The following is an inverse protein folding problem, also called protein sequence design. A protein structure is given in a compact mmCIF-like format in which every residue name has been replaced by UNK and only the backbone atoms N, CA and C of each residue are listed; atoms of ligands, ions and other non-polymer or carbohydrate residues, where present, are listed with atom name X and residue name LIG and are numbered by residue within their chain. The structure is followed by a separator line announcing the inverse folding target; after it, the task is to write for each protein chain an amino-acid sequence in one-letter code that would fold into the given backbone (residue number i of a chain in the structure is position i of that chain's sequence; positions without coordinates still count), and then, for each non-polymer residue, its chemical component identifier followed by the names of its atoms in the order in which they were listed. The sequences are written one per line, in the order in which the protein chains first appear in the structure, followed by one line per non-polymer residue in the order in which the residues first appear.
data_IF_053852287923
#
_entry.id   IF_053852287923
#
_cell.length_a   1.000
_cell.length_b   1.000
_cell.length_c   1.000
_cell.angle_alpha   90.00
_cell.angle_beta   90.00
_cell.angle_gamma   90.00
#
_symmetry.space_group_name_H-M   'P 1'
#
loop_
_entity.id
_entity.type
_entity.pdbx_description
1 polymer ?
#
# COMPACT_ATOMS: atom_id res chain seq x y z
N UNK A 1 -29.42 -31.87 -10.35
CA UNK A 1 -28.75 -30.50 -9.34
C UNK A 1 -28.28 -31.32 -7.88
N UNK A 2 -28.37 -32.61 -8.02
CA UNK A 2 -28.52 -33.09 -6.42
C UNK A 2 -26.40 -33.89 -5.95
N UNK A 3 -25.75 -33.78 -7.58
CA UNK A 3 -24.44 -34.26 -7.46
C UNK A 3 -23.67 -33.76 -7.77
N UNK A 4 -24.07 -31.98 -7.77
CA UNK A 4 -23.01 -31.35 -7.89
C UNK A 4 -22.17 -30.91 -6.51
N UNK A 5 -23.29 -31.05 -5.51
CA UNK A 5 -22.94 -30.47 -3.97
C UNK A 5 -21.36 -30.90 -3.10
N UNK A 6 -21.84 -32.81 -3.58
CA UNK A 6 -20.76 -33.69 -2.75
C UNK A 6 -19.10 -33.60 -3.82
N UNK A 7 -19.15 -33.22 -5.13
CA UNK A 7 -18.07 -33.02 -5.79
C UNK A 7 -17.69 -31.55 -5.61
N UNK A 8 -18.20 -30.68 -4.66
CA UNK A 8 -17.25 -29.43 -4.59
C UNK A 8 -17.31 -29.45 -2.75
N UNK A 9 -17.36 -30.37 -2.04
CA UNK A 9 -16.71 -30.39 -0.96
C UNK A 9 -15.46 -31.93 -0.78
N UNK A 10 -15.65 -32.51 -1.80
CA UNK A 10 -14.44 -32.89 -2.14
C UNK A 10 -13.23 -32.42 -2.55
N UNK A 11 -13.51 -30.87 -3.39
CA UNK A 11 -12.30 -30.27 -3.74
C UNK A 11 -11.73 -29.45 -2.92
N UNK A 12 -12.69 -29.35 -1.88
CA UNK A 12 -12.03 -29.10 -0.31
C UNK A 12 -11.40 -30.21 1.05
N UNK A 13 -11.30 -31.07 0.78
CA UNK A 13 -9.96 -31.77 0.94
C UNK A 13 -8.99 -32.01 0.90
N UNK A 14 -8.21 -30.22 0.57
CA UNK A 14 -6.53 -30.69 0.27
C UNK A 14 -6.36 -30.91 1.53
N UNK A 15 -5.65 -32.05 1.90
CA UNK A 15 -4.51 -32.59 3.02
C UNK A 15 -4.12 -31.08 3.72
N UNK A 16 -4.64 -30.57 4.69
CA UNK A 16 -3.89 -29.56 5.78
C UNK A 16 -2.66 -30.05 6.37
N UNK A 17 -1.88 -30.68 5.81
CA UNK A 17 -0.58 -30.59 6.17
C UNK A 17 -0.75 -29.53 7.19
N UNK A 18 0.33 -29.51 8.56
CA UNK A 18 0.45 -28.47 9.27
C UNK A 18 1.46 -27.35 8.73
N UNK A 19 0.74 -26.39 7.96
CA UNK A 19 0.94 -25.45 7.02
C UNK A 19 1.79 -24.40 8.28
N UNK A 20 3.33 -24.27 8.03
CA UNK A 20 4.22 -23.69 8.75
C UNK A 20 3.53 -22.06 8.46
N UNK A 21 2.64 -21.35 9.63
CA UNK A 21 1.79 -19.98 9.48
C UNK A 21 2.96 -19.44 10.40
N UNK A 22 3.61 -18.22 10.15
CA UNK A 22 4.12 -17.17 10.49
C UNK A 22 3.29 -16.17 10.50
N UNK A 23 3.59 -15.17 11.47
CA UNK A 23 2.87 -13.97 11.60
C UNK A 23 4.36 -13.00 12.42
N UNK A 24 3.60 -11.88 12.76
CA UNK A 24 4.04 -10.19 12.97
C UNK A 24 3.69 -9.48 13.00
N UNK A 25 4.29 -8.30 13.48
CA UNK A 25 4.04 -6.85 13.40
C UNK A 25 4.98 -5.85 12.53
N UNK A 26 4.49 -4.72 12.13
CA UNK A 26 5.06 -3.93 10.83
C UNK A 26 5.35 -2.49 11.77
N UNK A 27 6.16 -1.90 11.85
CA UNK A 27 6.59 -0.56 11.80
C UNK A 27 7.44 0.50 10.97
N UNK A 28 6.72 1.34 10.52
CA UNK A 28 7.57 1.97 9.16
C UNK A 28 6.73 3.25 9.03
N UNK A 29 7.77 3.74 8.19
CA UNK A 29 7.20 5.12 7.52
C UNK A 29 7.43 4.93 6.10
N UNK A 30 6.31 5.71 5.88
CA UNK A 30 6.31 6.42 4.48
C UNK A 30 6.60 7.59 4.09
N UNK A 31 6.95 7.46 2.70
CA UNK A 31 7.25 9.15 1.94
C UNK A 31 6.61 8.92 0.51
N UNK A 32 5.87 9.78 0.25
CA UNK A 32 4.87 9.73 -0.61
C UNK A 32 4.46 11.32 -1.64
N UNK A 33 4.16 10.94 -2.91
CA UNK A 33 3.16 11.69 -3.58
C UNK A 33 2.02 11.60 -4.41
N UNK A 34 1.54 12.74 -4.76
CA UNK A 34 0.23 12.22 -5.30
C UNK A 34 0.65 12.87 -7.03
N UNK A 35 0.77 11.50 -8.16
CA UNK A 35 0.58 12.38 -9.13
C UNK A 35 -0.24 12.86 -9.94
N UNK A 36 -0.06 13.76 -10.79
CA UNK A 36 -1.47 14.90 -11.78
C UNK A 36 -1.79 15.51 -10.87
N UNK A 37 -1.45 15.94 -9.23
CA UNK A 37 -1.12 17.55 -8.44
C UNK A 37 -0.73 18.54 -8.89
N UNK A 38 -0.33 18.18 -10.04
CA UNK A 38 1.09 19.43 -10.73
C UNK A 38 2.55 19.87 -9.30
N UNK A 39 2.60 18.86 -8.02
CA UNK A 39 3.32 18.73 -7.34
C UNK A 39 4.60 17.80 -7.57
N UNK A 40 5.71 17.60 -7.41
CA UNK A 40 6.38 16.62 -7.62
C UNK A 40 7.68 16.52 -6.75
N UNK A 41 7.55 15.27 -6.37
CA UNK A 41 8.66 14.58 -5.38
C UNK A 41 7.94 14.08 -3.96
N UNK A 42 8.62 13.21 -3.55
CA UNK A 42 8.21 12.39 -1.98
C UNK A 42 7.95 13.24 -1.05
N UNK A 43 7.38 14.11 -0.75
CA UNK A 43 7.68 15.11 -0.01
C UNK A 43 6.70 14.80 1.08
N UNK A 44 5.32 13.71 1.29
CA UNK A 44 4.42 13.82 2.53
C UNK A 44 5.48 12.48 2.87
N UNK A 45 5.70 12.70 4.04
CA UNK A 45 6.24 11.61 5.26
C UNK A 45 4.94 11.53 5.74
N UNK A 46 4.54 10.07 5.71
CA UNK A 46 3.46 9.38 6.76
C UNK A 46 4.10 7.84 7.42
N UNK A 47 3.17 7.68 8.37
CA UNK A 47 3.31 6.72 9.76
C UNK A 47 2.72 5.19 8.97
N UNK A 48 3.26 4.25 8.95
CA UNK A 48 2.99 2.94 8.24
C UNK A 48 3.02 1.87 10.00
N UNK A 49 1.86 1.14 10.00
CA UNK A 49 2.12 0.53 11.25
C UNK A 49 0.88 -1.02 10.72
N UNK A 50 1.12 -1.97 11.26
CA UNK A 50 0.02 -2.99 10.99
C UNK A 50 0.48 -4.27 11.46
N UNK A 51 -0.10 -5.43 11.07
CA UNK A 51 0.85 -6.79 11.09
C UNK A 51 0.31 -7.64 10.11
N UNK A 52 0.92 -8.58 9.74
CA UNK A 52 0.97 -9.63 8.89
C UNK A 52 0.97 -11.24 9.59
N UNK A 53 0.29 -11.67 8.87
CA UNK A 53 0.88 -13.67 8.46
C UNK A 53 1.21 -13.89 7.21
N UNK A 54 2.29 -14.94 7.08
CA UNK A 54 2.68 -15.58 6.00
C UNK A 54 2.68 -16.94 5.91
N UNK A 55 2.56 -17.77 5.00
CA UNK A 55 2.44 -19.03 4.59
C UNK A 55 3.66 -19.76 3.89
N UNK A 56 4.40 -20.49 4.17
CA UNK A 56 5.10 -21.13 3.73
C UNK A 56 4.64 -21.84 2.15
N UNK A 57 4.94 -21.54 1.18
CA UNK A 57 4.63 -22.34 -0.19
C UNK A 57 5.76 -23.52 -0.52
N UNK A 58 6.85 -22.87 -0.67
CA UNK A 58 7.76 -24.19 -0.61
C UNK A 58 9.27 -23.47 -0.47
N UNK A 59 10.39 -24.17 -0.29
CA UNK A 59 11.51 -24.31 0.20
C UNK A 59 12.09 -22.28 -0.21
N UNK A 60 11.53 -21.85 -1.06
CA UNK A 60 11.92 -20.29 -1.11
C UNK A 60 11.08 -19.23 -1.69
N UNK A 61 9.24 -19.57 -1.20
CA UNK A 61 8.46 -19.16 -1.80
C UNK A 61 7.47 -18.67 -0.97
N UNK A 62 7.17 -18.21 -0.10
CA UNK A 62 6.24 -17.57 1.20
C UNK A 62 5.05 -16.28 0.55
N UNK A 63 3.81 -16.82 0.59
CA UNK A 63 2.75 -16.01 0.50
C UNK A 63 2.53 -15.32 1.74
N UNK A 64 2.38 -14.25 1.68
CA UNK A 64 1.80 -13.24 3.02
C UNK A 64 0.35 -12.19 2.34
N UNK A 65 -0.13 -11.84 3.95
CA UNK A 65 -1.42 -11.21 4.03
C UNK A 65 -0.81 -10.61 4.83
N UNK A 66 -1.31 -8.80 4.53
CA UNK A 66 -0.92 -7.54 5.92
C UNK A 66 -2.43 -7.25 6.23
N UNK A 67 -2.48 -6.66 6.92
CA UNK A 67 -3.55 -5.23 7.23
C UNK A 67 -2.68 -4.40 7.88
N UNK A 68 -2.50 -3.10 7.16
CA UNK A 68 -1.85 -2.29 7.36
C UNK A 68 -2.60 -0.82 7.93
N UNK A 69 -1.91 0.00 8.49
CA UNK A 69 -2.66 1.76 8.83
C UNK A 69 -1.36 2.41 8.13
N UNK A 70 -1.71 3.09 6.77
CA UNK A 70 -0.50 3.70 6.05
C UNK A 70 -1.38 4.86 5.82
N UNK A 71 -0.49 6.28 6.10
CA UNK A 71 -0.49 7.94 5.67
C UNK A 71 0.21 7.71 4.43
N UNK A 72 -0.36 8.52 3.25
CA UNK A 72 -0.66 9.00 2.11
C UNK A 72 -0.62 10.34 1.78
N UNK A 73 -0.16 10.84 0.66
CA UNK A 73 -0.03 12.06 0.53
C UNK A 73 0.27 12.96 -0.52
N UNK A 74 0.38 14.31 -1.13
CA UNK A 74 1.59 15.62 -1.31
C UNK A 74 1.58 16.26 -0.47
N UNK A 75 2.53 16.95 -0.72
CA UNK A 75 2.73 18.62 -0.04
C UNK A 75 4.06 19.25 -1.01
N UNK A 76 3.80 20.29 -1.16
CA UNK A 76 4.76 21.33 -1.59
C UNK A 76 5.63 22.15 -0.61
N UNK A 77 6.77 22.09 -0.10
CA UNK A 77 7.64 21.94 0.45
C UNK A 77 7.66 23.65 0.73
N UNK A 78 7.49 24.50 -0.78
CA UNK A 78 7.60 25.56 -0.52
C UNK A 78 6.80 26.89 -0.32
N UNK A 79 6.70 27.06 0.78
CA UNK A 79 5.90 27.96 1.75
C UNK A 79 5.70 29.30 1.13
N UNK A 80 6.35 29.39 0.15
CA UNK A 80 6.88 31.08 0.14
C UNK A 80 5.55 31.29 -1.66
N UNK A 81 5.43 30.46 -1.88
CA UNK A 81 4.75 30.68 -3.76
C UNK A 81 2.87 30.23 -3.11
N UNK A 82 2.44 31.14 -4.00
CA UNK A 82 0.64 31.18 -3.98
C UNK A 82 0.62 29.59 -4.04
N UNK A 83 1.36 28.36 -4.29
CA UNK A 83 1.14 27.24 -4.48
C UNK A 83 1.10 26.28 -3.61
N UNK A 84 1.06 27.00 -2.22
CA UNK A 84 1.01 25.84 -1.13
C UNK A 84 -0.16 24.85 -1.49
N UNK A 85 -0.16 23.42 -1.37
CA UNK A 85 -1.03 22.28 -1.35
C UNK A 85 -0.65 21.47 -0.55
N UNK A 86 -1.13 20.77 0.55
CA UNK A 86 -0.73 19.61 1.20
C UNK A 86 -1.89 19.02 1.39
N UNK A 87 -1.97 17.67 0.51
CA UNK A 87 -2.96 16.29 0.84
C UNK A 87 -2.71 15.33 1.53
N UNK A 88 -3.06 15.15 2.33
CA UNK A 88 -3.20 14.18 3.63
C UNK A 88 -4.18 13.07 3.39
N UNK A 89 -3.86 11.95 3.19
CA UNK A 89 -4.80 10.47 3.17
C UNK A 89 -4.51 9.67 3.99
N UNK A 90 -5.21 9.39 4.95
CA UNK A 90 -5.11 7.86 5.67
C UNK A 90 -5.62 6.71 5.23
N UNK A 91 -5.18 6.00 5.12
CA UNK A 91 -5.61 4.30 4.57
C UNK A 91 -5.77 2.96 5.50
N UNK A 92 -6.54 2.13 5.47
CA UNK A 92 -6.72 0.59 6.30
C UNK A 92 -6.25 -0.31 4.40
N UNK A 93 -5.04 -0.90 4.56
CA UNK A 93 -4.56 -1.37 3.77
C UNK A 93 -4.62 -2.75 3.63
N UNK A 94 -4.90 -4.10 2.72
CA UNK A 94 -4.94 -5.60 2.67
C UNK A 94 -4.03 -5.69 1.87
N UNK A 95 -2.77 -5.24 2.08
CA UNK A 95 -1.82 -6.28 0.77
C UNK A 95 -1.48 -7.69 0.86
N UNK A 96 -2.03 -7.65 -0.27
CA UNK A 96 -1.44 -9.59 -0.92
C UNK A 96 0.26 -9.83 -1.42
N UNK A 97 0.75 -10.58 -1.46
CA UNK A 97 2.12 -10.52 -1.97
C UNK A 97 2.59 -12.17 -1.71
N UNK A 98 4.12 -11.99 -2.64
CA UNK A 98 4.88 -13.19 -2.72
C UNK A 98 5.96 -12.62 -2.35
N UNK A 99 6.67 -13.41 -1.51
CA UNK A 99 7.99 -12.86 -1.33
C UNK A 99 9.17 -14.52 -1.67
N UNK A 100 10.15 -14.53 -2.43
CA UNK A 100 10.82 -15.05 -2.85
C UNK A 100 12.02 -14.89 -2.68
N UNK A 101 12.90 -16.20 -1.67
CA UNK A 101 13.92 -16.03 -0.46
C UNK A 101 15.44 -16.20 -1.65
N UNK A 102 16.13 -15.17 -2.26
CA UNK A 102 16.90 -14.56 -2.93
C UNK A 102 18.37 -15.64 -2.00
N UNK A 103 18.68 -14.73 -0.62
CA UNK A 103 19.18 -16.00 -0.39
C UNK A 103 19.35 -15.95 1.20
N UNK A 104 19.79 -16.57 2.21
CA UNK A 104 19.82 -16.83 3.81
C UNK A 104 19.15 -15.28 3.93
N UNK A 105 19.31 -13.88 4.11
CA UNK A 105 19.24 -12.83 3.89
C UNK A 105 18.25 -11.40 3.41
N UNK A 106 18.84 -12.00 2.10
CA UNK A 106 17.43 -11.40 1.25
C UNK A 106 16.05 -12.01 0.33
N UNK A 107 15.00 -11.25 0.73
CA UNK A 107 13.92 -11.57 -0.33
C UNK A 107 13.84 -10.45 -1.30
N UNK A 108 13.24 -10.75 -2.08
CA UNK A 108 11.98 -9.91 -3.27
C UNK A 108 11.36 -9.91 -3.18
N UNK A 109 10.05 -9.07 -3.23
CA UNK A 109 8.76 -9.25 -2.50
C UNK A 109 7.41 -8.37 -3.64
N UNK A 110 6.46 -9.07 -4.12
CA UNK A 110 5.80 -8.29 -4.94
C UNK A 110 4.10 -8.57 -5.09
N UNK A 111 3.72 -7.58 -5.04
CA UNK A 111 2.23 -7.79 -4.60
C UNK A 111 1.08 -7.06 -5.15
N UNK A 112 -0.13 -7.10 -4.53
CA UNK A 112 -1.36 -5.80 -4.57
C UNK A 112 -1.94 -5.56 -3.25
N UNK A 113 -2.31 -4.70 -3.15
CA UNK A 113 -2.99 -3.68 -1.90
C UNK A 113 -4.28 -3.31 -2.54
N UNK A 114 -5.19 -3.30 -1.65
CA UNK A 114 -6.35 -2.60 -1.90
C UNK A 114 -6.56 -2.06 -0.27
N UNK A 115 -6.41 -1.05 -0.55
CA UNK A 115 -6.43 0.18 0.61
C UNK A 115 -7.85 1.02 0.26
N UNK A 116 -8.33 0.92 1.59
CA UNK A 116 -9.90 1.87 2.01
C UNK A 116 -9.57 3.37 2.90
N UNK A 117 -10.12 4.66 2.14
CA UNK A 117 -9.86 5.72 2.67
C UNK A 117 -10.66 5.70 3.75
N UNK A 118 -9.59 6.42 4.69
CA UNK A 118 -10.61 6.40 6.28
C UNK A 118 -11.05 8.12 6.43
N UNK A 119 -9.47 8.83 6.29
CA UNK A 119 -9.93 10.21 6.40
C UNK A 119 -8.92 10.58 5.13
N UNK A 120 -9.44 12.05 4.59
CA UNK A 120 -8.55 12.59 3.50
C UNK A 120 -8.67 14.27 4.30
N UNK A 121 -7.49 15.03 3.93
CA UNK A 121 -7.91 16.32 4.02
C UNK A 121 -6.80 16.94 2.93
N UNK A 122 -7.38 17.96 2.48
CA UNK A 122 -7.08 19.09 1.23
C UNK A 122 -6.69 20.32 1.64
N UNK A 123 -5.59 21.20 1.88
CA UNK A 123 -5.38 22.39 2.36
C UNK A 123 -4.69 22.63 1.28
N UNK A 124 -4.89 24.23 0.82
CA UNK A 124 -4.14 25.61 0.20
C UNK A 124 -3.76 26.56 1.24
N UNK A 125 -2.74 27.67 0.91
CA UNK A 125 -2.80 28.84 1.42
C UNK A 125 -3.90 29.64 1.80
N UNK A 126 -5.06 28.97 2.44
CA UNK A 126 -6.22 29.67 2.70
C UNK A 126 -6.33 28.68 3.86
N UNK A 127 -5.98 27.84 3.97
CA UNK A 127 -6.73 26.24 4.72
C UNK A 127 -7.52 25.12 4.23
N UNK A 128 -8.26 24.62 4.61
CA UNK A 128 -8.73 23.30 4.12
C UNK A 128 -10.23 23.86 3.51
N UNK A 129 -9.86 23.19 2.06
CA UNK A 129 -10.16 23.16 0.78
C UNK A 129 -11.90 22.42 0.95
N UNK A 130 -12.61 23.46 1.02
CA UNK A 130 -14.41 22.98 0.73
C UNK A 130 -14.45 21.84 -0.37
N UNK A 131 -15.18 20.72 0.48
CA UNK A 131 -15.75 19.46 -0.36
C UNK A 131 -16.83 20.51 -1.64
N UNK A 132 -17.27 21.38 -1.62
CA UNK A 132 -17.96 21.69 -2.32
C UNK A 132 -17.09 22.60 -3.76
N UNK A 133 -15.55 22.90 -3.59
CA UNK A 133 -14.61 23.17 -4.32
C UNK A 133 -14.23 22.36 -5.20
N UNK A 134 -13.68 20.96 -4.50
CA UNK A 134 -12.79 19.87 -4.81
C UNK A 134 -14.01 18.91 -5.33
N UNK A 135 -13.03 17.95 -5.99
CA UNK A 135 -13.83 16.62 -6.37
C UNK A 135 -13.27 15.86 -5.22
N UNK A 136 -14.45 14.91 -4.91
CA UNK A 136 -14.02 13.84 -3.69
C UNK A 136 -12.93 12.84 -3.97
N UNK A 137 -12.33 12.27 -2.95
CA UNK A 137 -11.31 11.22 -3.08
C UNK A 137 -12.49 10.12 -3.10
N UNK A 138 -11.62 9.05 -4.01
CA UNK A 138 -12.70 7.52 -3.88
C UNK A 138 -12.30 7.20 -2.67
N UNK A 139 -13.14 6.01 -2.05
CA UNK A 139 -12.76 5.22 -0.98
C UNK A 139 -12.34 4.44 -1.23
N UNK A 140 -11.38 3.89 -2.41
CA UNK A 140 -11.15 2.71 -2.21
C UNK A 140 -10.00 3.18 -3.41
N UNK A 141 -8.59 2.65 -2.73
CA UNK A 141 -7.49 3.03 -3.45
C UNK A 141 -6.34 1.29 -3.88
N UNK A 142 -6.42 1.17 -5.56
CA UNK A 142 -5.43 -0.07 -5.23
C UNK A 142 -4.25 0.04 -6.04
N UNK A 143 -3.61 -0.25 -5.47
CA UNK A 143 -1.88 -0.42 -5.70
C UNK A 143 -1.38 -1.90 -6.40
N UNK A 144 -0.23 -1.81 -7.07
CA UNK A 144 0.81 -2.84 -7.19
C UNK A 144 1.88 -2.47 -6.46
N UNK A 145 2.68 -3.30 -6.05
CA UNK A 145 4.13 -3.14 -5.56
C UNK A 145 5.30 -3.84 -5.77
N UNK A 146 6.49 -3.84 -5.86
CA UNK A 146 7.47 -4.32 -5.11
C UNK A 146 8.36 -3.54 -4.31
N UNK A 147 8.90 -4.66 -3.53
CA UNK A 147 9.94 -4.64 -2.50
C UNK A 147 11.46 -5.74 -2.33
N UNK A 148 11.64 -5.16 -1.13
CA UNK A 148 13.24 -6.18 -0.63
C UNK A 148 13.21 -6.39 0.87
N UNK A 149 13.61 -7.31 1.24
CA UNK A 149 13.28 -7.52 2.63
C UNK A 149 14.90 -7.98 2.75
N UNK A 150 15.71 -7.05 4.06
CA UNK A 150 16.50 -7.78 4.47
C UNK A 150 16.28 -8.44 6.27
N UNK A 151 16.98 -9.56 6.50
CA UNK A 151 16.75 -10.23 7.48
C UNK A 151 18.28 -9.72 8.33
N UNK A 152 17.63 -9.15 9.67
CA UNK A 152 18.70 -8.78 10.21
C UNK A 152 19.32 -9.56 10.91
N UNK A 153 18.38 -10.62 11.45
CA UNK A 153 18.51 -11.93 12.64
C UNK A 153 16.91 -12.02 12.10
N UNK A 154 16.73 -13.63 13.04
CA UNK A 154 15.31 -14.17 12.50
C UNK A 154 14.46 -13.80 13.33
N UNK A 155 13.87 -12.39 13.72
CA UNK A 155 13.15 -11.90 14.21
C UNK A 155 12.80 -10.56 13.54
N UNK A 156 13.90 -10.07 12.98
CA UNK A 156 13.54 -8.65 12.75
C UNK A 156 13.69 -8.78 11.24
N UNK A 157 13.25 -7.69 10.46
CA UNK A 157 13.37 -7.72 8.88
C UNK A 157 13.22 -6.12 8.11
N UNK A 158 14.06 -5.81 8.30
CA UNK A 158 14.17 -4.35 6.84
C UNK A 158 13.28 -4.64 6.14
N UNK A 159 12.38 -4.10 5.99
CA UNK A 159 11.64 -4.11 4.69
C UNK A 159 11.36 -2.44 3.94
N UNK A 160 12.15 -2.57 2.28
CA UNK A 160 12.20 -1.03 1.69
C UNK A 160 10.67 -2.00 0.54
N UNK A 161 9.78 -1.01 -0.34
CA UNK A 161 8.53 -0.99 -1.02
C UNK A 161 8.10 0.19 -1.69
N UNK A 162 8.63 0.02 -2.62
CA UNK A 162 8.02 1.08 -4.07
C UNK A 162 6.44 0.66 -4.42
N UNK A 163 5.34 1.83 -4.26
CA UNK A 163 3.66 1.05 -4.42
C UNK A 163 3.56 2.41 -5.51
N UNK A 164 2.33 1.92 -6.13
CA UNK A 164 2.05 2.82 -7.36
C UNK A 164 0.23 2.13 -7.52
N UNK A 165 -0.64 3.28 -7.33
CA UNK A 165 -1.81 3.35 -7.77
C UNK A 165 -2.25 3.03 -8.96
N UNK A 166 -3.19 2.18 -9.40
CA UNK A 166 -3.27 1.58 -10.51
C UNK A 166 -5.12 2.07 -11.10
N UNK A 167 -5.65 2.32 -10.55
CA UNK A 167 -6.80 3.39 -10.43
C UNK A 167 -6.60 4.56 -9.75
N UNK A 168 -7.33 5.39 -10.36
CA UNK A 168 -7.29 6.78 -10.27
C UNK A 168 -8.01 7.08 -8.43
N UNK A 169 -7.39 7.80 -7.35
CA UNK A 169 -8.03 7.69 -6.27
C UNK A 169 -8.77 9.47 -6.31
N UNK A 170 -8.51 10.26 -7.06
CA UNK A 170 -9.73 11.09 -7.53
C UNK A 170 -9.48 11.60 -9.15
N UNK A 171 -10.83 11.98 -9.53
CA UNK A 171 -10.91 12.35 -11.05
C UNK A 171 -9.51 13.79 -10.92
N UNK A 172 -9.64 14.06 -12.37
CA UNK A 172 -8.02 15.43 -11.99
C UNK A 172 -8.91 16.53 -12.52
N UNK A 173 -8.77 17.48 -12.00
CA UNK A 173 -8.86 19.15 -12.57
C UNK A 173 -8.97 19.00 -13.44
N UNK A 174 -9.62 19.91 -14.77
CA UNK A 174 -9.63 20.07 -15.48
C UNK A 174 -8.02 20.40 -15.92
N UNK A 175 -7.63 19.88 -17.14
CA UNK A 175 -6.23 20.44 -17.60
C UNK A 175 -4.90 19.21 -17.56
N UNK A 176 -5.38 18.87 -16.38
CA UNK A 176 -4.18 17.64 -16.06
C UNK A 176 -4.33 16.65 -17.19
N UNK A 177 -2.97 16.35 -17.93
CA UNK A 177 -2.87 15.02 -18.72
C UNK A 177 -2.26 13.72 -18.81
N UNK A 178 -2.01 13.36 -16.90
CA UNK A 178 -1.59 12.79 -16.82
C UNK A 178 -2.05 11.39 -16.79
N UNK A 179 -1.43 10.11 -17.16
CA UNK A 179 -2.10 8.85 -17.51
C UNK A 179 -3.49 8.93 -18.07
N UNK A 180 -3.11 9.39 -19.23
CA UNK A 180 -4.52 9.58 -20.49
C UNK A 180 -5.83 10.54 -19.65
N UNK A 181 -4.91 11.26 -18.74
CA UNK A 181 -6.07 12.57 -18.42
C UNK A 181 -7.55 11.77 -17.32
N UNK A 182 -6.72 10.59 -16.65
CA UNK A 182 -8.06 9.77 -15.92
C UNK A 182 -8.03 9.58 -14.38
N UNK A 183 -7.07 10.56 -14.11
CA UNK A 183 -7.30 11.18 -12.49
C UNK A 183 -5.68 10.89 -11.66
N UNK A 184 -6.05 11.66 -10.13
CA UNK A 184 -4.82 11.45 -9.76
C UNK A 184 -4.63 9.72 -8.98
N UNK A 185 -3.04 9.51 -8.61
CA UNK A 185 -3.05 8.53 -8.46
C UNK A 185 -1.62 8.64 -7.18
N UNK A 186 -1.83 8.03 -6.30
CA UNK A 186 -0.74 7.55 -5.14
C UNK A 186 0.30 6.90 -5.93
N UNK A 187 1.33 7.44 -5.37
CA UNK A 187 3.24 6.81 -5.52
C UNK A 187 4.06 7.03 -4.28
N UNK A 188 4.31 6.01 -3.55
CA UNK A 188 4.67 5.44 -2.24
C UNK A 188 5.40 5.04 -1.85
N UNK A 189 6.60 5.42 -1.42
CA UNK A 189 8.24 4.56 -0.76
C UNK A 189 7.84 4.68 0.56
N UNK A 190 8.34 3.18 1.00
CA UNK A 190 8.34 2.89 2.32
C UNK A 190 9.33 2.25 2.98
N UNK A 191 9.27 2.48 3.95
CA UNK A 191 10.90 1.54 5.02
C UNK A 191 10.00 1.43 6.02
N UNK A 192 10.00 -0.04 6.64
CA UNK A 192 9.44 -0.72 7.64
C UNK A 192 10.22 -1.68 8.40
N UNK A 193 10.17 -2.10 9.54
CA UNK A 193 10.22 -3.36 10.04
C UNK A 193 9.19 -4.01 10.62
N UNK A 194 9.81 -5.61 10.05
CA UNK A 194 9.04 -6.25 10.13
C UNK A 194 9.17 -7.32 11.14
N UNK A 195 8.62 -7.36 12.47
CA UNK A 195 8.83 -7.89 13.73
C UNK A 195 8.27 -9.52 13.52
N UNK A 196 8.85 -10.87 13.45
CA UNK A 196 8.43 -12.10 13.89
C UNK A 196 8.00 -12.45 15.38
N UNK A 197 6.90 -13.13 15.42
CA UNK A 197 6.50 -13.23 17.03
C UNK A 197 6.83 -14.88 17.12
#
# INVERSE_FOLDING_TARGET
MKILLPILICFFSINIHAQNFGGGLILGLSTSQVSGDHLGGFNKAGLLVGGFIDLQLSKTLKGQMEMTFIQKGSNNPNMNENSYSDISLSYVGIPLLLKYQQSSTIAIEGGIETAFLISASDNDVYGKISANSTREFNTVDISIFIGMNYSINSKLILNSRISNSIIPIRDHASGATFKLNKGQYNSVLSFALHYII
#
